data_IF_319574278478
#
_entry.id   IF_319574278478
#
_cell.length_a   1.000
_cell.length_b   1.000
_cell.length_c   1.000
_cell.angle_alpha   90.00
_cell.angle_beta   90.00
_cell.angle_gamma   90.00
#
_symmetry.space_group_name_H-M   'P 1'
#
loop_
_entity.id
_entity.type
_entity.pdbx_description
1 polymer ?
#
# COMPACT_ATOMS: atom_id res chain seq x y z
N UNK A 1 39.93 -9.42 9.66
CA UNK A 1 38.89 -10.54 10.64
C UNK A 1 37.31 -9.78 10.48
N UNK A 2 36.30 -9.99 9.92
CA UNK A 2 35.68 -9.43 9.10
C UNK A 2 34.01 -8.72 9.99
N UNK A 3 34.20 -7.57 10.35
CA UNK A 3 32.80 -6.93 10.96
C UNK A 3 32.16 -7.15 10.02
N UNK A 4 31.06 -8.07 10.60
CA UNK A 4 29.81 -8.69 10.07
C UNK A 4 28.50 -6.83 10.44
N UNK A 5 29.05 -6.21 8.60
CA UNK A 5 27.88 -5.04 9.26
C UNK A 5 26.39 -5.60 9.20
N UNK A 6 25.95 -6.18 9.99
CA UNK A 6 24.27 -6.44 10.46
C UNK A 6 23.39 -5.36 9.71
N UNK A 7 23.67 -5.73 8.24
CA UNK A 7 22.57 -5.14 7.68
C UNK A 7 21.61 -5.48 7.62
N UNK A 8 20.33 -5.23 8.17
CA UNK A 8 18.72 -5.38 8.57
C UNK A 8 18.44 -5.97 7.33
N UNK A 9 18.47 -7.13 7.23
CA UNK A 9 18.28 -7.92 5.73
C UNK A 9 16.34 -6.79 5.44
N UNK A 10 16.25 -5.90 5.28
CA UNK A 10 15.09 -5.20 5.01
C UNK A 10 14.88 -5.75 3.62
N UNK A 11 14.37 -6.50 3.12
CA UNK A 11 13.62 -7.07 1.89
C UNK A 11 13.23 -6.08 0.92
N UNK A 12 13.97 -5.16 0.33
CA UNK A 12 13.63 -4.21 -0.04
C UNK A 12 12.96 -4.04 -1.10
N UNK A 13 11.53 -3.68 -0.75
CA UNK A 13 10.30 -3.75 -1.54
C UNK A 13 10.13 -2.53 -2.57
N UNK A 14 10.04 -2.78 -3.66
CA UNK A 14 10.51 -2.24 -4.62
C UNK A 14 9.20 -1.23 -4.69
N UNK A 15 9.37 0.25 -4.78
CA UNK A 15 7.94 0.98 -4.61
C UNK A 15 7.76 1.72 -6.26
N UNK A 16 6.88 1.30 -7.14
CA UNK A 16 7.09 1.73 -8.34
C UNK A 16 4.86 2.22 -8.10
N UNK A 17 5.35 2.94 -8.94
CA UNK A 17 3.78 3.69 -10.05
C UNK A 17 2.71 2.73 -9.97
N UNK A 18 1.73 2.21 -9.93
CA UNK A 18 0.33 1.23 -10.10
C UNK A 18 0.26 1.82 -11.19
N UNK A 19 -0.03 0.36 -12.67
CA UNK A 19 -0.53 0.25 -13.30
C UNK A 19 -1.61 -0.14 -13.65
N UNK A 20 -2.69 -0.47 -14.44
CA UNK A 20 -3.96 -1.14 -14.46
C UNK A 20 -3.92 -2.55 -14.26
N UNK A 21 -3.07 -3.27 -14.63
CA UNK A 21 -2.48 -4.80 -14.29
C UNK A 21 -2.95 -4.54 -13.20
N UNK A 22 -2.28 -3.88 -12.05
CA UNK A 22 -2.52 -3.92 -10.75
C UNK A 22 -3.44 -3.81 -9.61
N UNK A 23 -4.78 -3.12 -10.33
CA UNK A 23 -5.63 -3.38 -9.95
C UNK A 23 -6.34 -4.27 -8.95
N UNK A 24 -6.82 -5.81 -9.75
CA UNK A 24 -7.26 -6.43 -8.92
C UNK A 24 -6.30 -7.05 -7.24
N UNK A 25 -5.22 -6.62 -7.36
CA UNK A 25 -4.10 -6.63 -6.18
C UNK A 25 -4.39 -5.91 -5.51
N UNK A 26 -4.41 -4.67 -5.46
CA UNK A 26 -4.75 -3.04 -5.28
C UNK A 26 -6.32 -3.58 -3.97
N UNK A 27 -7.20 -3.73 -5.09
CA UNK A 27 -8.88 -4.46 -4.19
C UNK A 27 -8.48 -5.03 -3.36
N UNK A 28 -7.81 -6.05 -3.67
CA UNK A 28 -7.63 -7.11 -2.28
C UNK A 28 -7.33 -7.02 -1.26
N UNK A 29 -5.99 -6.02 -1.80
CA UNK A 29 -5.19 -5.41 -0.47
C UNK A 29 -5.88 -4.47 0.32
N UNK A 30 -6.79 -3.43 -0.17
CA UNK A 30 -8.03 -2.69 0.46
C UNK A 30 -8.86 -3.72 1.02
N UNK A 31 -9.23 -4.74 0.67
CA UNK A 31 -10.42 -5.34 1.50
C UNK A 31 -9.74 -6.11 2.35
N UNK A 32 -8.84 -6.91 2.20
CA UNK A 32 -8.21 -7.56 3.26
C UNK A 32 -7.47 -6.34 4.83
N UNK A 33 -6.89 -5.52 4.17
CA UNK A 33 -6.28 -4.64 5.43
C UNK A 33 -7.56 -3.89 6.06
N UNK A 34 -8.58 -3.56 5.27
CA UNK A 34 -9.53 -2.93 6.18
C UNK A 34 -10.92 -3.63 7.22
N UNK A 35 -10.78 -4.93 6.23
CA UNK A 35 -12.47 -6.09 7.25
C UNK A 35 -12.09 -6.37 8.23
N UNK A 36 -11.08 -5.86 9.75
CA UNK A 36 -11.34 -5.86 10.99
C UNK A 36 -11.94 -4.42 11.06
N UNK A 37 -11.89 -3.42 10.49
CA UNK A 37 -12.72 -2.38 10.55
C UNK A 37 -14.06 -2.14 10.60
N UNK A 38 -14.71 -3.18 9.92
CA UNK A 38 -16.02 -3.54 9.65
C UNK A 38 -16.83 -3.44 10.86
N UNK A 39 -16.38 -4.42 11.34
CA UNK A 39 -16.75 -4.97 12.99
C UNK A 39 -16.72 -3.75 14.37
N UNK A 40 -15.59 -3.19 13.84
CA UNK A 40 -15.16 -1.81 14.68
C UNK A 40 -16.19 -0.94 14.36
N UNK A 41 -16.30 -0.55 13.26
CA UNK A 41 -17.01 0.72 12.73
C UNK A 41 -18.26 0.48 12.64
N UNK A 42 -18.59 -0.72 12.49
CA UNK A 42 -20.29 -0.94 11.83
C UNK A 42 -20.92 -0.64 10.69
N UNK A 43 -19.81 -0.35 9.68
CA UNK A 43 -19.70 0.48 8.06
C UNK A 43 -18.85 -0.33 7.24
N UNK A 44 -18.90 -0.36 6.40
CA UNK A 44 -17.69 -0.41 5.19
C UNK A 44 -16.86 0.72 5.10
N UNK A 45 -15.54 0.52 5.22
CA UNK A 45 -14.56 1.75 5.33
C UNK A 45 -14.46 2.15 3.85
N UNK A 46 -14.31 3.43 3.16
CA UNK A 46 -14.39 3.91 2.51
C UNK A 46 -13.23 3.33 1.30
N UNK A 47 -11.69 2.85 1.98
CA UNK A 47 -10.82 2.73 0.89
C UNK A 47 -11.93 1.05 0.01
N UNK A 48 -12.52 0.68 0.82
CA UNK A 48 -13.00 -0.50 0.11
C UNK A 48 -14.34 -0.45 -1.19
N UNK A 49 -14.49 1.10 -1.09
CA UNK A 49 -15.12 1.10 -2.20
C UNK A 49 -14.61 2.22 -3.19
N UNK A 50 -13.85 3.29 -2.90
CA UNK A 50 -12.77 3.81 -4.11
C UNK A 50 -12.74 3.15 -5.14
N UNK A 51 -12.39 4.25 -6.06
CA UNK A 51 -12.34 4.02 -7.65
C UNK A 51 -11.32 3.93 -7.65
N UNK A 52 -10.01 2.81 -7.38
CA UNK A 52 -8.28 2.88 -7.77
C UNK A 52 -8.28 2.38 -9.77
N UNK A 53 -9.89 2.34 -10.50
CA UNK A 53 -9.47 2.53 -11.61
C UNK A 53 -9.25 3.94 -12.15
N UNK A 54 -9.72 5.13 -11.36
CA UNK A 54 -9.47 6.52 -11.79
C UNK A 54 -8.37 6.92 -10.99
N UNK A 55 -7.70 6.27 -9.53
CA UNK A 55 -6.57 6.61 -8.97
C UNK A 55 -5.39 6.44 -9.84
N UNK A 56 -5.58 4.84 -10.01
CA UNK A 56 -4.20 4.61 -10.83
C UNK A 56 -4.53 5.53 -12.25
N UNK A 57 -5.34 6.27 -12.93
CA UNK A 57 -5.03 6.52 -13.95
C UNK A 57 -4.75 8.08 -13.95
N UNK A 58 -5.02 8.69 -13.16
CA UNK A 58 -4.40 9.42 -12.42
C UNK A 58 -2.87 9.65 -11.76
N UNK A 59 -2.35 8.53 -11.89
CA UNK A 59 -1.10 8.24 -10.98
C UNK A 59 -0.72 8.88 -9.74
N UNK A 60 -2.09 8.02 -9.22
CA UNK A 60 -2.05 8.70 -7.54
C UNK A 60 -1.99 7.39 -6.66
N UNK A 61 -1.28 6.39 -7.71
CA UNK A 61 -1.51 5.45 -6.72
C UNK A 61 0.29 4.69 -6.68
N UNK A 62 0.90 4.69 -5.44
CA UNK A 62 1.94 3.35 -5.44
C UNK A 62 2.23 2.38 -4.61
N UNK A 63 2.67 1.37 -5.30
CA UNK A 63 2.88 -0.05 -4.25
C UNK A 63 3.60 -0.48 -4.15
N UNK A 64 3.76 -1.07 -3.00
CA UNK A 64 5.00 -1.70 -2.46
C UNK A 64 5.60 -3.23 -3.31
N UNK A 65 6.42 -3.87 -3.95
CA UNK A 65 6.39 -4.94 -4.59
C UNK A 65 7.73 -6.10 -4.01
N UNK A 66 7.61 -7.08 -3.89
CA UNK A 66 8.91 -7.59 -3.54
C UNK A 66 8.69 -9.17 -4.47
N UNK A 67 9.35 -8.96 -5.41
CA UNK A 67 9.55 -10.45 -6.51
C UNK A 67 8.34 -10.62 -7.51
N UNK A 68 7.89 -9.38 -7.46
CA UNK A 68 6.32 -9.36 -8.54
C UNK A 68 5.10 -9.63 -7.38
N UNK A 69 5.23 -10.21 -6.43
CA UNK A 69 4.40 -9.37 -5.14
C UNK A 69 3.86 -8.75 -4.55
N UNK A 70 2.60 -7.69 -5.02
CA UNK A 70 2.39 -6.57 -4.42
C UNK A 70 1.99 -6.82 -3.10
N UNK A 71 2.43 -6.09 -2.12
CA UNK A 71 2.49 -5.86 -0.59
C UNK A 71 1.53 -4.90 0.31
N UNK A 72 1.72 -4.23 -0.51
CA UNK A 72 1.15 -3.07 -0.26
C UNK A 72 0.96 -1.63 -1.05
N UNK A 73 -0.20 -0.53 -0.54
CA UNK A 73 -0.36 0.39 -2.02
C UNK A 73 0.18 1.47 -1.04
N UNK A 74 -0.18 2.82 -1.54
CA UNK A 74 -0.19 4.49 -1.13
C UNK A 74 -1.02 4.94 -2.16
N UNK A 75 -2.03 5.88 -1.48
CA UNK A 75 -3.07 6.70 -2.37
C UNK A 75 -2.65 7.79 -2.13
N UNK A 76 -1.64 8.87 -2.60
CA UNK A 76 -1.81 10.27 -2.42
C UNK A 76 -1.23 10.82 -3.91
N UNK A 77 -1.60 12.17 -3.38
CA UNK A 77 -2.00 13.59 -4.36
C UNK A 77 -1.76 14.76 -3.60
N UNK A 78 -1.12 15.79 -4.86
CA UNK A 78 -1.30 17.02 -3.86
C UNK A 78 -2.77 17.95 -3.92
N UNK A 79 -2.99 18.75 -2.78
CA UNK A 79 -3.93 19.45 -2.21
C UNK A 79 -3.41 20.24 -1.20
N UNK A 80 -4.08 21.53 -2.32
CA UNK A 80 -3.65 23.32 -1.55
C UNK A 80 -2.03 23.04 -1.02
N UNK A 81 -0.99 22.96 -2.15
CA UNK A 81 0.26 22.91 -2.13
C UNK A 81 0.74 21.86 -1.39
N UNK A 82 0.27 20.76 -0.56
CA UNK A 82 0.67 19.77 0.36
C UNK A 82 0.45 18.39 -0.06
N UNK A 83 1.12 17.35 -0.19
CA UNK A 83 0.48 15.90 -0.08
C UNK A 83 -0.42 15.43 0.80
N UNK A 84 -1.21 14.88 0.39
CA UNK A 84 -2.45 14.44 0.79
C UNK A 84 -2.38 12.80 1.05
N UNK A 85 -2.40 12.29 2.22
CA UNK A 85 -2.17 10.72 1.87
C UNK A 85 -3.73 10.41 2.40
N UNK A 86 -4.34 9.74 1.53
CA UNK A 86 -5.99 9.06 1.26
C UNK A 86 -5.72 7.78 1.87
N UNK A 87 -4.76 6.81 1.34
CA UNK A 87 -4.93 5.33 2.16
C UNK A 87 -3.39 4.85 1.88
N UNK A 88 -3.07 4.50 3.23
CA UNK A 88 -1.81 2.85 2.87
C UNK A 88 -2.63 1.87 3.03
N UNK A 89 -2.34 0.93 2.33
CA UNK A 89 -2.90 -0.67 3.06
C UNK A 89 -1.58 -1.14 3.04
N UNK A 90 -1.62 -2.00 3.71
CA UNK A 90 -0.75 -3.15 4.03
C UNK A 90 -1.33 -4.30 4.25
N UNK A 91 -1.18 -5.69 3.15
CA UNK A 91 -1.48 -7.28 3.47
C UNK A 91 -1.38 -7.79 4.66
N UNK A 92 -1.93 -8.11 5.74
CA UNK A 92 -2.17 -8.72 6.87
C UNK A 92 -0.81 -9.06 7.20
N UNK A 93 -0.52 -10.58 6.01
CA UNK A 93 1.14 -11.27 6.51
C UNK A 93 2.37 -10.24 6.42
N UNK A 94 2.13 -8.92 5.68
CA UNK A 94 3.05 -8.12 5.67
C UNK A 94 3.51 -7.29 6.59
N UNK A 95 2.07 -6.64 7.56
CA UNK A 95 2.07 -6.05 8.39
C UNK A 95 3.29 -6.20 9.60
N UNK A 96 3.26 -4.46 10.11
CA UNK A 96 4.92 -4.80 11.34
C UNK A 96 6.24 -4.56 10.72
N UNK A 97 6.04 -5.06 9.38
CA UNK A 97 7.73 -4.89 8.67
C UNK A 97 8.16 -3.53 8.26
N UNK A 98 7.27 -2.72 9.03
CA UNK A 98 7.71 -1.23 7.91
C UNK A 98 7.78 -0.99 6.73
N UNK A 99 7.02 -2.02 6.03
CA UNK A 99 6.55 -1.30 4.24
C UNK A 99 5.43 -0.09 4.37
N UNK A 100 4.76 -0.15 5.27
CA UNK A 100 3.82 1.07 5.51
C UNK A 100 4.55 2.32 5.36
N UNK A 101 5.57 2.25 6.40
CA UNK A 101 6.72 3.65 6.49
C UNK A 101 7.32 3.93 5.34
N UNK A 102 8.02 2.84 4.76
CA UNK A 102 8.38 3.08 3.13
C UNK A 102 7.83 3.39 2.25
N UNK A 103 6.55 2.91 2.09
CA UNK A 103 5.34 3.87 1.69
C UNK A 103 5.05 5.61 1.43
#
# INVERSE_FOLDING_TARGET
MNLHHDTDMMQSAMIRRAESRDLAAIQSIARDAYTLYIERIGRRPAPMDADYTALISSNAVFIGEDQGLIQGFIVIYPVDGALHVETVAVRPDFQGKGLGKAL
#
